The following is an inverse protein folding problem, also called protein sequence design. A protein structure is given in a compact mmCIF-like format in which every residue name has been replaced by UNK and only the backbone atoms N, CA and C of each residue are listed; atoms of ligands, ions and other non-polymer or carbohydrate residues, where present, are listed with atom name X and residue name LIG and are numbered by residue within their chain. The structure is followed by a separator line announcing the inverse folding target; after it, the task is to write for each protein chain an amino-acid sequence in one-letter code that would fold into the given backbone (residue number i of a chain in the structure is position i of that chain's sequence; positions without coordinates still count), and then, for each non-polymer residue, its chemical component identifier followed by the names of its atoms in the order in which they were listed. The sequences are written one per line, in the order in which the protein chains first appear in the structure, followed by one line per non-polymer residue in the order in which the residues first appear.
data_IF_444189157502
#
_entry.id   IF_444189157502
#
_cell.length_a   1.000
_cell.length_b   1.000
_cell.length_c   1.000
_cell.angle_alpha   90.00
_cell.angle_beta   90.00
_cell.angle_gamma   90.00
#
_symmetry.space_group_name_H-M   'P 1'
#
loop_
_entity.id
_entity.type
_entity.pdbx_description
1 polymer ?
#
# COMPACT_ATOMS: atom_id res chain seq x y z
N UNK A 1 36.25 47.37 -0.31
CA UNK A 1 35.33 46.33 -0.66
C UNK A 1 35.45 45.77 -2.17
N UNK A 2 35.21 46.33 -3.17
CA UNK A 2 35.67 46.14 -4.22
C UNK A 2 36.85 45.06 -4.26
N UNK A 3 37.79 45.18 -3.92
CA UNK A 3 38.48 43.98 -3.97
C UNK A 3 38.50 42.55 -3.32
N UNK A 4 37.48 43.08 -2.08
CA UNK A 4 37.28 41.57 -1.65
C UNK A 4 35.44 40.67 -2.06
N UNK A 5 35.25 41.48 -2.55
CA UNK A 5 34.38 40.58 -3.74
C UNK A 5 34.36 40.26 -4.97
N UNK A 6 35.94 40.16 -5.34
CA UNK A 6 36.47 39.63 -6.52
C UNK A 6 37.46 38.52 -6.20
N UNK A 7 37.61 38.22 -4.80
CA UNK A 7 38.57 37.37 -4.15
C UNK A 7 37.38 36.28 -3.92
N UNK A 8 36.21 36.66 -3.22
CA UNK A 8 35.10 35.65 -3.32
C UNK A 8 34.64 35.24 -4.35
N UNK A 9 34.85 35.51 -5.49
CA UNK A 9 34.35 35.14 -6.85
C UNK A 9 35.10 34.24 -7.38
N UNK A 10 36.56 34.62 -7.42
CA UNK A 10 37.62 33.82 -7.37
C UNK A 10 37.17 32.02 -6.51
N UNK A 11 36.72 32.34 -5.50
CA UNK A 11 36.54 30.95 -4.92
C UNK A 11 35.36 30.17 -5.09
N UNK A 12 34.70 30.54 -5.18
CA UNK A 12 33.71 30.21 -6.17
C UNK A 12 33.60 29.74 -7.31
N UNK A 13 34.77 29.52 -8.39
CA UNK A 13 34.71 28.86 -9.45
C UNK A 13 35.60 27.97 -9.31
N UNK A 14 35.83 27.66 -7.91
CA UNK A 14 37.48 26.88 -8.00
C UNK A 14 36.26 25.38 -6.91
N UNK A 15 35.24 25.81 -6.51
CA UNK A 15 34.26 24.71 -6.46
C UNK A 15 33.77 24.17 -7.37
N UNK A 16 33.12 24.86 -8.52
CA UNK A 16 32.44 23.79 -9.72
C UNK A 16 33.68 23.33 -10.86
N UNK A 17 35.00 23.38 -10.41
CA UNK A 17 35.72 22.67 -10.86
C UNK A 17 36.29 21.20 -10.64
N UNK A 18 35.63 21.27 -9.49
CA UNK A 18 35.97 19.81 -8.60
C UNK A 18 35.04 18.69 -8.49
N UNK A 19 34.04 18.67 -9.66
CA UNK A 19 33.41 17.67 -9.95
C UNK A 19 33.98 16.88 -11.04
N UNK A 20 34.60 15.63 -10.86
CA UNK A 20 35.33 15.28 -12.14
C UNK A 20 34.21 13.69 -11.86
N UNK A 21 33.92 13.37 -13.28
CA UNK A 21 33.00 12.55 -13.51
C UNK A 21 34.11 11.08 -13.70
N UNK A 22 33.50 10.06 -13.17
CA UNK A 22 34.54 9.16 -13.12
C UNK A 22 33.61 7.76 -13.80
N UNK A 23 34.51 6.51 -14.50
CA UNK A 23 33.98 5.35 -15.11
C UNK A 23 33.94 4.66 -13.89
N UNK A 24 32.85 4.10 -13.72
CA UNK A 24 32.56 2.81 -12.68
C UNK A 24 32.31 1.62 -13.32
N UNK A 25 32.99 1.01 -13.07
CA UNK A 25 32.86 -0.60 -13.76
C UNK A 25 32.45 -1.72 -12.49
N UNK A 26 31.66 -2.43 -12.93
CA UNK A 26 30.76 -3.71 -12.22
C UNK A 26 30.78 -5.09 -12.86
N UNK A 27 30.10 -5.80 -12.15
CA UNK A 27 29.93 -7.19 -12.38
C UNK A 27 28.36 -7.24 -11.63
N UNK A 28 27.10 -8.25 -12.58
CA UNK A 28 26.01 -8.26 -11.81
C UNK A 28 25.99 -9.88 -11.73
N UNK A 29 25.32 -10.23 -10.95
CA UNK A 29 25.37 -11.59 -10.33
C UNK A 29 24.09 -12.07 -10.20
N UNK A 30 23.67 -13.38 -10.12
CA UNK A 30 22.37 -14.11 -9.52
C UNK A 30 23.29 -15.38 -8.96
N UNK A 31 23.85 -15.07 -7.37
CA UNK A 31 24.37 -15.92 -7.19
C UNK A 31 25.34 -16.63 -7.41
N UNK A 32 26.10 -17.44 -8.43
CA UNK A 32 26.81 -17.98 -9.31
C UNK A 32 26.66 -17.63 -10.85
N UNK A 33 25.59 -17.06 -10.93
CA UNK A 33 25.32 -16.86 -12.45
C UNK A 33 25.55 -15.67 -12.61
N UNK A 34 26.21 -14.96 -13.82
CA UNK A 34 25.84 -13.71 -14.29
C UNK A 34 24.98 -13.66 -15.14
N UNK A 35 24.37 -11.83 -14.87
CA UNK A 35 23.19 -11.81 -14.94
C UNK A 35 23.40 -10.07 -16.34
N UNK A 36 23.19 -10.77 -17.89
CA UNK A 36 23.14 -10.46 -19.02
C UNK A 36 21.71 -9.08 -18.89
N UNK A 37 21.74 -7.95 -19.28
CA UNK A 37 20.25 -7.16 -19.82
C UNK A 37 20.08 -6.54 -18.14
N UNK A 38 20.58 -6.13 -17.26
CA UNK A 38 20.14 -5.51 -16.37
C UNK A 38 19.92 -4.03 -16.48
N UNK A 39 19.13 -3.54 -16.28
CA UNK A 39 19.14 -2.03 -16.60
C UNK A 39 19.93 -1.11 -15.42
N UNK A 40 20.67 -0.54 -15.74
CA UNK A 40 21.48 0.67 -14.68
C UNK A 40 21.19 1.62 -15.45
N UNK A 41 20.85 2.80 -14.67
CA UNK A 41 20.66 4.30 -14.61
C UNK A 41 20.72 4.72 -13.51
N UNK A 42 21.31 6.33 -13.46
CA UNK A 42 21.82 6.90 -12.55
C UNK A 42 22.94 7.75 -12.81
N UNK A 43 23.13 9.13 -12.65
CA UNK A 43 23.99 10.17 -12.40
C UNK A 43 24.31 10.75 -13.57
N UNK A 44 25.26 11.60 -14.08
CA UNK A 44 25.11 12.37 -15.12
C UNK A 44 24.87 11.86 -17.02
N UNK A 45 24.80 10.20 -16.82
CA UNK A 45 24.29 9.54 -18.10
C UNK A 45 22.78 9.59 -18.19
N UNK A 46 22.13 10.56 -19.38
CA UNK A 46 20.96 10.54 -19.57
C UNK A 46 20.45 9.17 -20.26
N UNK A 47 21.16 8.23 -20.82
CA UNK A 47 20.75 7.13 -21.68
C UNK A 47 21.17 6.17 -20.07
N UNK A 48 19.96 4.76 -20.34
CA UNK A 48 20.47 3.52 -19.47
C UNK A 48 21.64 2.68 -20.29
N UNK A 49 22.48 2.32 -19.55
CA UNK A 49 23.30 1.75 -19.46
C UNK A 49 22.88 -0.04 -18.88
N UNK A 50 23.31 -1.39 -20.08
CA UNK A 50 23.15 -2.32 -19.64
C UNK A 50 24.25 -3.52 -19.25
N UNK A 51 24.11 -4.97 -18.99
CA UNK A 51 25.07 -5.29 -18.10
C UNK A 51 25.47 -6.12 -19.96
N UNK A 52 26.40 -6.93 -19.82
CA UNK A 52 26.78 -7.86 -21.25
C UNK A 52 26.23 -9.39 -20.89
N UNK A 53 26.67 -9.95 -21.48
CA UNK A 53 26.66 -12.14 -22.08
C UNK A 53 27.53 -11.89 -20.01
N UNK A 54 28.73 -11.62 -19.97
CA UNK A 54 29.21 -12.10 -18.95
C UNK A 54 29.36 -11.19 -17.53
N UNK A 55 27.98 -10.18 -17.47
CA UNK A 55 27.31 -9.21 -16.57
C UNK A 55 28.11 -8.27 -16.27
N UNK A 56 29.01 -7.68 -17.08
CA UNK A 56 29.75 -6.51 -16.74
C UNK A 56 29.23 -5.08 -17.71
N UNK A 57 29.63 -4.10 -17.42
CA UNK A 57 29.07 -2.86 -17.08
C UNK A 57 29.88 -1.95 -17.01
N UNK A 58 30.33 -0.66 -17.31
CA UNK A 58 31.07 0.59 -17.48
C UNK A 58 29.89 1.59 -17.23
N UNK A 59 29.82 2.59 -16.38
CA UNK A 59 29.10 4.13 -16.58
C UNK A 59 29.60 4.97 -15.75
N UNK A 60 29.63 6.23 -15.90
CA UNK A 60 29.90 7.14 -15.69
C UNK A 60 29.16 8.02 -15.18
N UNK A 61 29.73 8.27 -13.56
CA UNK A 61 28.95 8.61 -12.75
C UNK A 61 29.87 10.28 -11.81
N UNK A 62 29.39 10.82 -10.71
CA UNK A 62 30.02 11.57 -10.12
C UNK A 62 29.57 11.29 -8.47
N UNK A 63 30.67 11.21 -7.83
CA UNK A 63 30.76 11.43 -6.43
C UNK A 63 28.96 11.98 -5.84
N UNK A 64 28.40 11.35 -4.96
CA UNK A 64 26.63 11.94 -4.28
C UNK A 64 25.80 11.01 -5.93
N UNK A 65 25.96 10.69 -6.77
CA UNK A 65 24.98 10.13 -7.39
C UNK A 65 24.13 8.50 -7.11
N UNK A 66 23.26 8.03 -7.37
CA UNK A 66 22.74 6.98 -7.15
C UNK A 66 22.49 6.29 -8.03
N UNK A 67 22.98 5.05 -8.60
CA UNK A 67 22.94 4.12 -8.99
C UNK A 67 21.68 3.13 -9.10
N UNK A 68 20.99 2.84 -9.74
CA UNK A 68 19.67 2.31 -9.67
C UNK A 68 19.74 0.85 -10.54
N UNK A 69 19.71 -0.15 -10.34
CA UNK A 69 19.77 -1.32 -10.66
C UNK A 69 18.41 -2.19 -10.92
N UNK A 70 17.90 -2.71 -12.14
CA UNK A 70 16.64 -3.21 -12.41
C UNK A 70 16.70 -4.02 -13.34
N UNK A 71 16.23 -5.55 -12.88
CA UNK A 71 16.00 -6.22 -13.57
C UNK A 71 14.87 -6.83 -13.48
N UNK A 72 14.25 -7.86 -14.47
CA UNK A 72 12.39 -8.56 -14.17
C UNK A 72 12.73 -9.51 -13.09
N UNK A 73 11.93 -9.67 -12.26
CA UNK A 73 11.78 -10.75 -11.44
C UNK A 73 13.02 -10.50 -10.25
N UNK A 74 13.58 -9.30 -9.93
CA UNK A 74 14.97 -9.62 -8.96
C UNK A 74 14.50 -8.22 -8.43
N UNK A 75 14.96 -8.01 -7.03
CA UNK A 75 15.10 -6.62 -6.08
C UNK A 75 15.57 -5.82 -6.74
N UNK A 76 15.05 -4.59 -6.57
CA UNK A 76 15.94 -3.45 -6.83
C UNK A 76 16.64 -2.68 -5.59
N UNK A 77 17.81 -2.35 -6.87
CA UNK A 77 18.94 -2.16 -6.12
C UNK A 77 19.23 -0.29 -6.20
N UNK A 78 19.70 0.36 -5.04
CA UNK A 78 19.93 1.72 -5.18
C UNK A 78 21.05 1.70 -4.06
N UNK A 79 21.91 2.02 -5.34
CA UNK A 79 23.80 2.15 -3.98
C UNK A 79 24.54 3.52 -4.91
N UNK A 80 24.64 4.25 -3.63
CA UNK A 80 25.30 6.07 -3.44
C UNK A 80 27.00 5.54 -3.95
N UNK A 81 27.25 6.13 -5.02
CA UNK A 81 29.02 6.54 -5.56
C UNK A 81 29.45 7.34 -4.41
N UNK A 82 30.57 6.60 -4.07
CA UNK A 82 31.40 7.34 -3.03
C UNK A 82 32.53 7.94 -3.77
N UNK A 83 33.28 8.77 -2.74
CA UNK A 83 34.51 9.56 -3.55
C UNK A 83 35.50 8.90 -3.84
N UNK A 84 35.32 7.45 -3.55
CA UNK A 84 36.91 6.41 -3.87
C UNK A 84 36.43 4.89 -4.82
N UNK A 85 34.98 4.74 -5.10
CA UNK A 85 34.23 4.18 -5.55
C UNK A 85 34.81 3.99 -7.40
N UNK A 86 35.57 3.20 -7.58
CA UNK A 86 36.20 2.80 -8.59
C UNK A 86 35.06 1.46 -9.53
N UNK A 87 34.67 0.24 -8.56
CA UNK A 87 34.52 -0.99 -9.14
C UNK A 87 33.75 -1.50 -7.79
N UNK A 88 31.89 -1.73 -8.68
CA UNK A 88 30.44 -2.07 -7.63
C UNK A 88 29.87 -3.30 -8.19
N UNK A 89 30.38 -4.20 -7.84
CA UNK A 89 29.65 -5.69 -7.94
C UNK A 89 28.79 -5.95 -7.06
N UNK A 90 27.56 -6.39 -7.83
CA UNK A 90 26.29 -6.81 -6.91
C UNK A 90 25.84 -8.35 -7.06
N UNK A 91 25.41 -8.71 -6.13
CA UNK A 91 24.45 -9.87 -6.73
C UNK A 91 23.02 -9.34 -6.31
N UNK A 92 22.08 -9.89 -7.23
CA UNK A 92 20.87 -9.65 -7.10
C UNK A 92 20.29 -10.48 -6.52
N UNK A 93 19.12 -10.71 -5.96
CA UNK A 93 18.21 -11.55 -5.23
C UNK A 93 16.74 -10.93 -5.65
N UNK A 94 16.02 -12.92 -6.20
CA UNK A 94 14.75 -12.60 -6.32
C UNK A 94 13.58 -11.93 -5.38
N UNK A 95 12.97 -11.18 -6.35
CA UNK A 95 12.02 -10.57 -5.98
C UNK A 95 10.66 -11.64 -5.35
N UNK A 96 10.88 -12.42 -4.90
CA UNK A 96 9.60 -13.14 -4.07
C UNK A 96 8.73 -12.34 -3.52
N UNK A 97 7.69 -12.10 -3.43
CA UNK A 97 6.51 -12.01 -2.92
C UNK A 97 6.10 -12.72 -2.58
N UNK A 98 5.77 -13.24 -1.66
CA UNK A 98 4.92 -14.00 -0.81
C UNK A 98 3.35 -13.00 -0.37
N UNK A 99 2.51 -13.84 -1.60
CA UNK A 99 0.90 -13.33 -1.49
C UNK A 99 0.60 -12.99 0.15
N UNK A 100 -0.18 -12.46 0.70
CA UNK A 100 -0.71 -12.70 1.42
C UNK A 100 -2.09 -13.38 1.56
N UNK A 101 -2.06 -14.51 2.18
CA UNK A 101 -3.10 -15.77 2.19
C UNK A 101 -4.57 -14.24 2.67
N UNK A 102 -5.35 -14.82 1.84
CA UNK A 102 -6.69 -14.17 1.79
C UNK A 102 -8.13 -14.80 2.66
N UNK A 103 -7.94 -14.79 3.82
CA UNK A 103 -8.94 -15.69 4.80
C UNK A 103 -10.52 -15.37 4.49
N UNK A 104 -11.14 -15.38 3.79
CA UNK A 104 -12.35 -15.40 3.19
C UNK A 104 -13.77 -16.12 4.18
N UNK A 105 -14.11 -15.03 5.33
CA UNK A 105 -15.24 -15.64 6.39
C UNK A 105 -16.28 -15.46 5.84
N UNK A 106 -16.86 -16.85 5.29
CA UNK A 106 -17.84 -17.19 4.88
C UNK A 106 -19.01 -16.97 6.35
N UNK A 107 -20.19 -15.70 5.82
CA UNK A 107 -20.87 -15.48 6.70
C UNK A 107 -22.17 -16.24 6.44
N UNK A 108 -22.43 -17.66 6.90
CA UNK A 108 -23.61 -18.55 6.49
C UNK A 108 -24.76 -17.51 7.08
N UNK A 109 -26.02 -17.68 6.47
CA UNK A 109 -27.79 -17.28 7.15
C UNK A 109 -27.33 -18.41 8.02
N UNK A 110 -28.03 -17.85 9.36
CA UNK A 110 -28.80 -18.96 10.18
C UNK A 110 -29.89 -19.73 10.68
N UNK A 111 -29.70 -20.76 11.34
CA UNK A 111 -31.13 -21.71 10.56
C UNK A 111 -32.26 -21.14 11.67
N UNK A 112 -33.63 -21.59 11.19
CA UNK A 112 -34.55 -21.40 12.03
C UNK A 112 -34.19 -22.09 13.46
N UNK A 113 -33.73 -22.65 13.50
CA UNK A 113 -32.93 -23.75 15.16
C UNK A 113 -32.51 -22.78 15.93
N UNK A 114 -31.40 -21.97 15.05
CA UNK A 114 -30.31 -20.95 15.72
C UNK A 114 -30.98 -19.62 16.45
N UNK A 115 -32.01 -19.17 15.36
CA UNK A 115 -32.73 -18.41 15.46
C UNK A 115 -33.73 -18.18 16.65
N UNK A 116 -34.48 -19.77 17.24
CA UNK A 116 -35.13 -19.84 17.88
C UNK A 116 -34.54 -19.43 19.49
N UNK A 117 -33.43 -20.21 19.20
CA UNK A 117 -32.61 -20.10 21.12
C UNK A 117 -32.24 -18.58 21.19
N UNK A 118 -31.71 -17.72 19.70
CA UNK A 118 -31.37 -16.44 19.98
C UNK A 118 -32.74 -15.31 20.50
N UNK A 119 -34.28 -15.47 20.06
CA UNK A 119 -34.71 -15.48 19.70
C UNK A 119 -35.73 -14.23 20.96
N UNK A 120 -35.32 -14.65 22.65
CA UNK A 120 -35.28 -14.41 23.60
C UNK A 120 -34.42 -13.04 24.00
N UNK A 121 -33.10 -12.88 23.38
CA UNK A 121 -31.88 -12.52 23.98
C UNK A 121 -31.66 -11.48 23.08
N UNK A 122 -32.73 -11.70 21.57
CA UNK A 122 -32.32 -10.64 20.36
C UNK A 122 -33.75 -10.06 20.24
N UNK A 123 -33.47 -8.60 20.25
CA UNK A 123 -34.98 -8.07 20.04
C UNK A 123 -34.72 -7.73 18.61
N UNK A 124 -34.17 -8.06 18.03
CA UNK A 124 -34.37 -7.83 16.27
C UNK A 124 -34.82 -9.06 15.86
N UNK A 125 -35.47 -9.76 16.23
CA UNK A 125 -35.57 -11.34 15.55
C UNK A 125 -37.15 -10.73 15.82
N UNK A 126 -38.03 -11.24 14.72
CA UNK A 126 -39.92 -11.32 14.44
C UNK A 126 -40.36 -12.64 14.35
N UNK A 127 -41.28 -13.35 15.45
CA UNK A 127 -41.68 -14.55 15.48
C UNK A 127 -43.02 -14.14 14.30
N UNK A 128 -42.96 -14.83 12.89
CA UNK A 128 -44.05 -14.58 11.96
C UNK A 128 -44.94 -16.19 11.52
N UNK A 129 -46.13 -16.19 10.87
CA UNK A 129 -46.48 -17.49 10.91
C UNK A 129 -45.71 -18.10 9.70
N UNK A 130 -44.70 -17.79 9.20
CA UNK A 130 -43.85 -18.71 8.36
C UNK A 130 -42.48 -18.43 8.84
N UNK A 131 -42.37 -18.29 10.15
CA UNK A 131 -41.32 -18.22 10.98
C UNK A 131 -40.56 -17.38 11.37
N UNK A 132 -39.05 -17.54 12.31
CA UNK A 132 -38.16 -16.13 12.21
C UNK A 132 -37.75 -15.35 11.13
N UNK A 133 -37.86 -14.63 11.25
CA UNK A 133 -37.19 -13.26 10.37
C UNK A 133 -36.15 -12.18 11.55
N UNK A 134 -34.25 -12.12 11.01
CA UNK A 134 -34.13 -10.94 11.48
C UNK A 134 -34.22 -9.96 10.19
N UNK A 135 -34.49 -8.63 11.45
CA UNK A 135 -35.30 -7.22 10.96
C UNK A 135 -33.56 -6.89 9.95
N UNK A 136 -32.60 -6.89 10.14
CA UNK A 136 -31.66 -6.71 10.19
C UNK A 136 -31.11 -7.16 8.56
N UNK A 137 -31.99 -7.98 8.68
CA UNK A 137 -31.13 -8.96 7.31
C UNK A 137 -32.81 -9.23 6.37
N UNK A 138 -33.87 -8.67 6.98
CA UNK A 138 -34.94 -8.72 5.82
C UNK A 138 -35.45 -7.82 4.87
N UNK A 139 -35.82 -8.25 3.61
CA UNK A 139 -36.02 -7.42 2.35
C UNK A 139 -37.56 -6.07 3.14
N UNK A 140 -36.93 -5.08 2.59
CA UNK A 140 -37.96 -4.18 3.26
C UNK A 140 -37.04 -3.28 4.73
N UNK A 141 -38.01 -2.03 4.97
CA UNK A 141 -37.70 -1.07 6.17
C UNK A 141 -38.75 -1.98 7.58
N UNK A 142 -37.90 -2.58 8.33
CA UNK A 142 -39.11 -2.76 8.98
C UNK A 142 -38.55 -2.48 10.94
N UNK A 143 -39.51 -1.99 11.28
CA UNK A 143 -38.96 -0.88 12.76
C UNK A 143 -39.59 -1.61 14.10
N UNK A 144 -38.98 -1.50 14.66
CA UNK A 144 -39.69 -2.60 16.03
C UNK A 144 -39.74 -1.57 17.54
N UNK A 145 -40.56 -1.62 17.98
CA UNK A 145 -40.56 -1.25 19.54
C UNK A 145 -40.36 -1.89 20.62
N UNK A 146 -39.82 -1.45 21.44
CA UNK A 146 -39.61 -2.64 22.57
C UNK A 146 -40.65 -2.09 23.66
N UNK A 147 -41.55 -3.15 24.51
CA UNK A 147 -41.72 -3.00 25.51
C UNK A 147 -42.08 -1.86 26.45
N UNK A 148 -41.06 -2.02 27.02
CA UNK A 148 -40.59 -1.04 27.81
C UNK A 148 -40.53 0.53 27.29
N UNK A 149 -40.22 0.64 25.97
CA UNK A 149 -40.72 2.15 25.39
C UNK A 149 -41.64 2.50 24.98
N UNK A 150 -42.86 1.41 25.38
CA UNK A 150 -44.35 1.91 25.15
C UNK A 150 -44.70 2.68 26.22
N UNK A 151 -45.18 3.91 26.18
CA UNK A 151 -46.08 5.07 27.27
C UNK A 151 -47.21 3.70 27.51
N UNK A 152 -47.32 4.38 29.27
CA UNK A 152 -48.53 3.91 29.63
C UNK A 152 -49.77 4.54 29.37
N UNK A 153 -49.95 5.59 29.16
CA UNK A 153 -50.98 6.83 28.41
C UNK A 153 -51.58 6.77 27.33
N UNK A 154 -51.14 5.73 25.83
CA UNK A 154 -51.34 5.18 25.08
C UNK A 154 -52.81 4.67 24.78
N UNK A 155 -53.75 5.22 24.67
CA UNK A 155 -55.30 4.43 24.73
C UNK A 155 -55.17 3.46 23.42
N UNK A 156 -55.28 2.60 22.40
CA UNK A 156 -54.59 2.22 21.54
C UNK A 156 -54.00 2.02 21.31
N UNK A 157 -53.20 1.23 19.46
CA UNK A 157 -52.16 1.04 19.39
C UNK A 157 -51.31 2.09 18.36
N UNK A 158 -52.71 3.16 17.71
CA UNK A 158 -51.94 4.32 16.90
C UNK A 158 -51.19 5.57 17.31
N UNK A 159 -51.99 5.48 18.68
CA UNK A 159 -51.41 6.06 19.95
C UNK A 159 -49.55 5.91 20.24
N UNK A 160 -49.45 4.54 20.13
CA UNK A 160 -48.09 4.17 20.53
C UNK A 160 -47.08 4.53 19.60
N UNK A 161 -47.27 4.36 18.15
CA UNK A 161 -46.50 4.59 16.99
C UNK A 161 -46.79 6.16 16.44
N UNK A 162 -47.52 6.49 16.80
CA UNK A 162 -47.69 8.26 16.22
C UNK A 162 -46.29 9.03 16.78
N UNK A 163 -46.06 10.03 15.51
CA UNK A 163 -44.26 10.39 15.37
C UNK A 163 -43.14 9.88 16.16
N UNK A 164 -43.79 8.15 16.07
CA UNK A 164 -42.16 7.56 16.97
C UNK A 164 -41.29 7.12 15.98
N UNK A 165 -41.90 7.04 14.57
CA UNK A 165 -41.25 6.59 12.98
C UNK A 165 -41.43 8.26 12.43
N UNK A 166 -40.47 8.29 11.54
CA UNK A 166 -40.16 8.93 10.50
C UNK A 166 -41.08 8.79 9.31
N UNK A 167 -42.38 9.52 8.42
CA UNK A 167 -43.55 9.01 7.67
C UNK A 167 -44.86 8.04 8.31
N UNK A 168 -44.56 7.95 9.80
CA UNK A 168 -45.48 7.66 10.30
C UNK A 168 -46.74 8.63 10.98
N UNK A 169 -47.77 8.64 10.39
CA UNK A 169 -48.78 10.04 10.81
C UNK A 169 -49.58 8.97 11.04
N UNK A 170 -50.53 9.20 12.02
CA UNK A 170 -51.38 7.87 12.74
C UNK A 170 -52.83 8.45 13.40
#
# INVERSE_FOLDING_TARGET
MKNLLILVSFFYSSVILGQESRIIFGRIMDGNTPLQDVRIHGGDETKPVFTDAEGTYSIEAVPGDVLHYSYTGMKEYRVRVEDVTKFLNLVMIPDVQELDEVTISKKRKKSQRELTFEYRSNPNLIRTAYGIIDTRTAPGQVRMVSGDEIMPIGLNILDVINRRFPGVFA
#
